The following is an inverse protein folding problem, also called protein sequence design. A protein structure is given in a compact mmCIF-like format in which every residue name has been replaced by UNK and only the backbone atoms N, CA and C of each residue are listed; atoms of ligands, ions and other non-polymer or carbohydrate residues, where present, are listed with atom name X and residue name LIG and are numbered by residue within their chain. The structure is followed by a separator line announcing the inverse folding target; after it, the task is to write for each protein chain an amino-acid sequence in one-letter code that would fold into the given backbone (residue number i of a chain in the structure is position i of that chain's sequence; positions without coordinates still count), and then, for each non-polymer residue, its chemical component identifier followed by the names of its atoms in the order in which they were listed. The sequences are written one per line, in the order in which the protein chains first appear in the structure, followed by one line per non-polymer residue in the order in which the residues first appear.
data_IF_053658812345
#
_entry.id   IF_053658812345
#
_cell.length_a   1.000
_cell.length_b   1.000
_cell.length_c   1.000
_cell.angle_alpha   90.00
_cell.angle_beta   90.00
_cell.angle_gamma   90.00
#
_symmetry.space_group_name_H-M   'P 1'
#
loop_
_entity.id
_entity.type
_entity.pdbx_description
1 polymer ?
#
# COMPACT_ATOMS: atom_id res chain seq x y z
N UNK A 1 10.35 -25.28 -6.08
CA UNK A 1 9.84 -25.02 -6.61
C UNK A 1 8.62 -24.47 -5.44
N UNK A 2 8.18 -23.44 -5.23
CA UNK A 2 7.54 -22.87 -4.26
C UNK A 2 6.11 -22.85 -5.09
N UNK A 3 5.16 -23.71 -4.38
CA UNK A 3 3.80 -23.64 -4.88
C UNK A 3 3.02 -22.37 -4.51
N UNK A 4 2.98 -21.48 -5.72
CA UNK A 4 2.04 -20.06 -5.28
C UNK A 4 0.43 -20.21 -6.40
N UNK A 5 0.27 -21.82 -6.99
CA UNK A 5 -0.61 -21.87 -7.38
C UNK A 5 -1.84 -21.76 -6.77
N UNK A 6 -2.75 -20.81 -6.13
CA UNK A 6 -3.87 -20.58 -5.53
C UNK A 6 -4.09 -19.50 -4.79
N UNK A 7 -2.77 -19.10 -4.33
CA UNK A 7 -3.13 -18.11 -3.21
C UNK A 7 -2.40 -16.57 -3.46
N UNK A 8 -3.41 -15.69 -5.11
CA UNK A 8 -2.88 -14.57 -5.18
C UNK A 8 -4.09 -13.57 -5.58
N UNK A 9 -5.39 -13.94 -5.38
CA UNK A 9 -6.58 -13.42 -5.15
C UNK A 9 -6.83 -11.98 -4.33
N UNK A 10 -7.04 -10.80 -4.96
CA UNK A 10 -7.42 -9.49 -4.87
C UNK A 10 -8.34 -9.76 -3.11
N UNK A 11 -7.51 -9.35 -2.11
CA UNK A 11 -7.67 -9.34 -0.48
C UNK A 11 -9.10 -8.31 -0.20
N UNK A 12 -9.21 -7.29 -1.25
CA UNK A 12 -10.30 -6.64 -1.47
C UNK A 12 -10.39 -5.08 -1.47
N UNK A 13 -9.42 -4.29 -1.60
CA UNK A 13 -9.26 -3.16 -1.64
C UNK A 13 -9.68 -2.82 -2.60
N UNK A 14 -9.68 -2.92 -3.82
CA UNK A 14 -10.67 -2.72 -5.48
C UNK A 14 -12.22 -2.91 -4.99
N UNK A 15 -12.33 -4.16 -4.67
CA UNK A 15 -13.82 -4.85 -4.34
C UNK A 15 -14.82 -4.10 -3.05
N UNK A 16 -13.87 -3.14 -2.14
CA UNK A 16 -14.40 -2.68 -1.30
C UNK A 16 -14.89 -3.26 -0.22
N UNK A 17 -14.38 -4.83 -0.46
CA UNK A 17 -14.26 -6.11 0.78
C UNK A 17 -13.73 -6.12 1.97
N UNK A 18 -12.75 -4.93 1.96
CA UNK A 18 -11.93 -4.04 2.88
C UNK A 18 -12.79 -2.44 2.91
N UNK A 19 -13.08 -2.31 4.31
CA UNK A 19 -13.93 -1.71 3.95
C UNK A 19 -13.20 -0.51 4.58
N UNK A 20 -13.71 1.04 4.54
CA UNK A 20 -12.93 2.32 5.09
C UNK A 20 -12.62 2.03 6.00
N UNK A 21 -12.75 2.12 7.20
CA UNK A 21 -12.29 1.73 8.56
C UNK A 21 -11.41 0.75 9.07
N UNK A 22 -10.59 0.11 7.98
CA UNK A 22 -9.79 -0.55 8.03
C UNK A 22 -8.57 -0.14 7.35
N UNK A 23 -8.91 1.03 6.72
CA UNK A 23 -7.82 1.61 5.81
C UNK A 23 -7.51 3.20 6.66
N UNK A 24 -6.11 3.34 7.41
CA UNK A 24 -5.74 4.31 8.15
C UNK A 24 -4.36 4.52 7.85
N UNK A 25 -3.90 5.97 7.88
CA UNK A 25 -2.41 6.45 7.61
C UNK A 25 -1.92 7.10 8.76
N UNK A 26 -0.49 7.63 8.69
CA UNK A 26 -0.25 8.37 9.52
C UNK A 26 -0.43 9.55 8.99
N UNK A 27 -1.01 10.24 8.04
CA UNK A 27 -0.95 11.56 7.88
C UNK A 27 -2.16 11.56 6.69
N UNK A 28 -2.60 12.82 5.96
CA UNK A 28 -3.27 12.72 5.06
C UNK A 28 -3.02 14.25 4.49
N UNK A 29 -3.10 14.41 3.13
CA UNK A 29 -2.92 15.42 2.31
C UNK A 29 -4.45 16.37 2.06
N UNK A 30 -4.34 17.98 1.83
CA UNK A 30 -5.47 18.37 1.33
C UNK A 30 -4.86 19.27 0.17
N UNK A 31 -5.54 19.00 -0.85
CA UNK A 31 -5.41 19.68 -2.08
C UNK A 31 -5.73 21.31 -1.66
N UNK A 32 -4.94 22.53 -1.53
CA UNK A 32 -5.04 23.76 -1.17
C UNK A 32 -5.94 24.11 0.18
N UNK A 33 -5.66 22.88 1.42
CA UNK A 33 -6.03 23.16 2.69
C UNK A 33 -7.75 22.65 2.33
N UNK A 34 -8.44 22.69 0.84
CA UNK A 34 -9.79 22.04 1.13
C UNK A 34 -10.26 21.02 1.17
N UNK A 35 -11.21 20.62 2.42
CA UNK A 35 -11.86 19.59 2.57
C UNK A 35 -12.16 18.48 1.42
N UNK A 36 -12.92 19.37 0.69
CA UNK A 36 -13.63 18.43 -0.87
C UNK A 36 -12.66 17.58 -1.67
N UNK A 37 -11.02 18.31 -1.10
CA UNK A 37 -9.56 17.79 -2.10
C UNK A 37 -9.02 17.28 -1.25
N UNK A 38 -9.39 16.51 0.09
CA UNK A 38 -9.04 15.29 0.58
C UNK A 38 -8.56 13.95 0.33
N UNK A 39 -7.06 13.60 0.65
CA UNK A 39 -6.64 12.27 -0.46
C UNK A 39 -6.74 11.48 0.69
N UNK A 40 -7.70 11.36 1.33
CA UNK A 40 -7.91 9.91 2.26
C UNK A 40 -7.88 8.62 2.20
N UNK A 41 -7.08 7.82 3.35
CA UNK A 41 -6.65 6.67 3.48
C UNK A 41 -7.24 5.44 2.68
N UNK A 42 -8.50 6.09 3.02
CA UNK A 42 -9.42 5.07 2.26
C UNK A 42 -9.86 4.80 0.80
N UNK A 43 -9.05 5.87 0.15
CA UNK A 43 -8.81 6.21 -1.30
C UNK A 43 -7.90 5.48 -1.58
N UNK A 44 -6.79 4.86 -1.24
CA UNK A 44 -5.74 4.17 -1.38
C UNK A 44 -6.10 2.91 -2.18
N UNK A 45 -7.33 2.61 -3.07
CA UNK A 45 -7.47 1.23 -4.20
C UNK A 45 -6.68 1.55 -4.89
N UNK A 46 -6.79 0.17 -5.66
CA UNK A 46 -6.46 -0.04 -7.11
C UNK A 46 -7.88 0.56 -7.64
N UNK A 47 -7.11 1.03 -8.86
CA UNK A 47 -7.78 1.51 -10.28
C UNK A 47 -9.23 2.54 -9.80
N UNK A 48 -9.55 2.77 -8.38
CA UNK A 48 -9.94 4.20 -8.21
C UNK A 48 -9.99 5.88 -9.37
N UNK A 49 -11.09 5.98 -9.41
CA UNK A 49 -11.48 6.93 -10.26
C UNK A 49 -11.89 8.07 -9.22
N UNK A 50 -12.17 9.00 -10.02
CA UNK A 50 -12.23 10.73 -9.50
C UNK A 50 -11.00 12.02 -8.86
N UNK A 51 -11.85 12.86 -8.98
CA UNK A 51 -10.54 14.30 -8.64
C UNK A 51 -9.65 13.59 -7.59
N UNK A 52 -9.93 13.40 -6.66
CA UNK A 52 -9.30 12.63 -5.80
C UNK A 52 -9.96 11.22 -5.64
N UNK A 53 -8.72 10.28 -5.84
CA UNK A 53 -8.76 8.58 -6.09
C UNK A 53 -7.46 7.64 -5.71
N UNK A 54 -6.79 8.61 -5.03
CA UNK A 54 -6.02 7.95 -3.78
C UNK A 54 -4.90 8.69 -2.01
N UNK A 55 -4.69 7.27 -1.69
CA UNK A 55 -4.32 8.62 -0.65
C UNK A 55 -3.08 9.09 -0.94
N UNK A 56 -2.66 10.13 -0.44
CA UNK A 56 -1.38 11.23 -0.44
C UNK A 56 -1.26 11.60 0.97
N UNK A 57 0.39 11.39 1.46
CA UNK A 57 0.53 11.49 2.81
C UNK A 57 0.96 13.23 2.70
N UNK A 58 0.67 13.68 4.09
CA UNK A 58 0.51 14.96 4.04
C UNK A 58 1.96 15.91 4.15
N UNK A 59 3.17 14.90 4.56
CA UNK A 59 4.27 15.34 4.08
C UNK A 59 4.94 14.30 3.39
N UNK A 60 6.10 14.57 2.66
CA UNK A 60 7.21 13.94 2.05
C UNK A 60 8.10 13.43 3.45
N UNK A 61 7.67 12.53 3.55
CA UNK A 61 8.59 12.02 5.29
C UNK A 61 9.02 10.77 4.93
N UNK A 62 9.81 10.07 5.31
CA UNK A 62 9.43 8.06 5.43
C UNK A 62 9.35 8.02 6.51
N UNK A 63 8.61 8.46 7.66
CA UNK A 63 7.81 8.32 8.83
C UNK A 63 6.55 7.91 8.13
N UNK A 64 5.91 8.82 7.32
CA UNK A 64 4.93 8.33 7.07
C UNK A 64 4.38 6.88 6.33
N UNK A 65 3.40 6.85 6.53
CA UNK A 65 3.01 5.21 6.53
C UNK A 65 1.18 5.01 6.23
N UNK A 66 1.01 3.87 5.26
CA UNK A 66 -0.55 3.30 4.74
C UNK A 66 -0.81 2.28 5.66
N UNK A 67 -1.52 1.92 6.55
CA UNK A 67 -2.13 0.36 6.74
C UNK A 67 -3.27 -0.10 6.98
N UNK A 68 -3.01 -1.08 6.76
CA UNK A 68 -4.75 -2.29 5.84
C UNK A 68 -4.50 -3.01 7.26
N UNK A 69 -6.25 -3.37 7.69
CA UNK A 69 -6.45 -4.01 8.75
C UNK A 69 -7.61 -4.84 7.69
N UNK A 70 -6.70 -6.57 7.69
CA UNK A 70 -7.72 -7.44 7.30
C UNK A 70 -8.68 -8.12 8.09
N UNK A 71 -8.76 -7.61 9.61
CA UNK A 71 -9.73 -8.05 10.72
C UNK A 71 -9.45 -9.10 11.05
N UNK A 72 -8.86 -10.50 10.48
CA UNK A 72 -8.19 -11.97 10.25
C UNK A 72 -6.50 -12.52 9.73
N UNK A 73 -5.82 -12.80 10.63
CA UNK A 73 -4.79 -13.22 10.21
C UNK A 73 -4.71 -13.53 8.82
N UNK A 74 -4.18 -13.39 7.81
CA UNK A 74 -4.54 -13.97 6.48
C UNK A 74 -3.52 -14.21 5.28
N UNK A 75 -2.89 -15.44 4.67
CA UNK A 75 -1.76 -15.31 4.00
C UNK A 75 -1.62 -14.23 2.69
N UNK A 76 -0.78 -13.71 3.06
CA UNK A 76 -0.40 -12.37 2.02
C UNK A 76 1.10 -12.45 1.31
N UNK A 77 0.93 -12.74 -0.31
CA UNK A 77 1.54 -13.17 -1.03
C UNK A 77 1.70 -12.11 -2.23
N UNK A 78 1.31 -10.83 -1.73
CA UNK A 78 1.92 -9.59 -2.74
C UNK A 78 0.91 -8.50 -2.79
N UNK A 79 1.62 -7.74 -3.40
CA UNK A 79 0.67 -6.42 -3.41
C UNK A 79 0.80 -5.88 -4.96
N UNK A 80 -0.58 -4.86 -5.48
CA UNK A 80 0.07 -4.09 -6.52
C UNK A 80 -0.38 -2.39 -6.67
N UNK A 81 0.86 -1.63 -6.93
CA UNK A 81 0.88 -0.59 -6.22
C UNK A 81 0.68 0.31 -7.54
N UNK A 82 -0.08 1.48 -7.43
CA UNK A 82 -0.49 2.31 -8.33
C UNK A 82 -0.37 4.09 -8.26
N UNK A 83 0.30 4.71 -9.01
CA UNK A 83 0.05 6.23 -8.58
C UNK A 83 -0.73 6.96 -8.72
N UNK A 84 -1.20 8.30 -8.93
CA UNK A 84 -2.22 8.85 -9.54
C UNK A 84 -1.39 10.74 -9.64
N UNK A 85 -2.26 11.33 -10.09
CA UNK A 85 -2.19 12.46 -10.57
C UNK A 85 -3.16 13.62 -9.62
N UNK A 86 -2.56 14.61 -9.16
CA UNK A 86 -3.70 16.02 -8.99
C UNK A 86 -2.83 17.20 -9.48
N UNK A 87 -4.36 17.92 -10.07
CA UNK A 87 -4.06 18.82 -11.52
C UNK A 87 -3.15 19.08 -12.28
N UNK A 88 -2.81 17.78 -12.92
CA UNK A 88 -1.31 17.59 -13.77
C UNK A 88 -0.37 17.26 -13.72
N UNK A 89 -0.04 17.29 -12.21
CA UNK A 89 1.04 16.57 -11.42
C UNK A 89 1.18 15.11 -10.99
N UNK A 90 1.80 14.02 -12.16
CA UNK A 90 2.10 13.21 -12.03
C UNK A 90 2.65 12.64 -10.03
N UNK A 91 2.00 11.81 -9.35
CA UNK A 91 2.72 11.42 -7.95
C UNK A 91 2.67 9.97 -7.92
N UNK A 92 3.62 9.43 -7.06
CA UNK A 92 3.34 8.61 -7.21
C UNK A 92 4.51 7.70 -6.16
N UNK A 93 4.97 6.62 -4.91
CA UNK A 93 6.08 6.35 -4.72
C UNK A 93 6.64 5.49 -5.84
N UNK A 94 8.36 5.44 -5.56
CA UNK A 94 9.34 4.78 -6.49
C UNK A 94 10.01 3.78 -5.87
N UNK A 95 9.97 3.83 -3.98
CA UNK A 95 10.33 2.60 -3.24
C UNK A 95 9.43 2.73 -2.67
N UNK A 96 9.55 1.52 -1.63
CA UNK A 96 8.87 1.35 -0.31
C UNK A 96 9.22 -0.09 0.28
N UNK A 97 8.74 0.20 1.33
CA UNK A 97 9.06 -1.12 2.33
C UNK A 97 7.82 -1.66 2.80
N UNK A 98 7.53 -2.90 3.10
CA UNK A 98 6.24 -3.54 4.11
C UNK A 98 7.03 -3.94 5.31
N UNK A 99 5.70 -3.42 6.21
CA UNK A 99 5.84 -3.83 7.50
C UNK A 99 4.77 -4.71 8.35
N UNK A 100 4.61 -5.68 8.62
CA UNK A 100 3.49 -6.45 8.96
C UNK A 100 3.48 -6.81 10.45
N UNK A 101 2.08 -7.02 11.22
CA UNK A 101 1.88 -7.20 12.24
C UNK A 101 0.41 -7.66 12.37
N UNK A 102 0.19 -9.01 13.28
CA UNK A 102 -0.71 -9.71 14.07
C UNK A 102 -1.33 -8.93 15.18
N UNK A 103 -1.30 -8.00 16.15
CA UNK A 103 -1.99 -7.51 17.22
C UNK A 103 -1.89 -6.30 16.49
N UNK A 104 -1.06 -5.19 15.68
CA UNK A 104 -1.43 -3.93 15.27
C UNK A 104 -0.35 -2.91 16.33
N UNK A 105 0.66 -3.92 17.45
CA UNK A 105 1.19 -3.19 18.46
C UNK A 105 2.88 -3.39 17.89
N UNK A 106 2.97 -4.40 17.92
CA UNK A 106 4.43 -5.29 17.24
C UNK A 106 4.81 -5.48 15.69
N UNK A 107 5.45 -4.54 15.04
CA UNK A 107 5.85 -4.61 13.61
C UNK A 107 6.81 -5.06 13.25
N UNK A 108 6.71 -5.65 12.13
CA UNK A 108 8.34 -6.35 11.74
C UNK A 108 8.22 -5.86 10.34
N UNK A 109 9.37 -5.56 10.09
CA UNK A 109 9.65 -5.21 8.46
C UNK A 109 9.96 -6.80 7.64
N UNK A 110 9.39 -6.76 6.82
CA UNK A 110 9.97 -7.62 5.35
C UNK A 110 11.71 -7.41 5.13
N UNK A 111 11.96 -8.98 5.33
CA UNK A 111 13.86 -8.79 5.12
C UNK A 111 13.94 -9.31 3.83
N UNK A 112 15.09 -8.84 3.11
CA UNK A 112 15.62 -9.46 2.11
C UNK A 112 16.51 -10.72 2.93
N UNK A 113 15.89 -11.90 2.29
CA UNK A 113 16.47 -13.39 2.39
C UNK A 113 17.82 -13.28 2.53
N UNK A 114 18.62 -12.82 1.33
CA UNK A 114 19.66 -12.67 1.31
C UNK A 114 20.58 -12.16 1.98
N UNK A 115 20.41 -10.98 2.33
CA UNK A 115 21.23 -9.70 3.06
C UNK A 115 20.72 -9.93 4.33
N UNK A 116 19.52 -10.03 5.16
CA UNK A 116 18.98 -9.99 6.10
C UNK A 116 18.30 -8.04 6.88
N UNK A 117 18.78 -7.58 5.25
CA UNK A 117 18.38 -6.05 5.76
C UNK A 117 16.76 -6.11 5.54
N UNK A 118 16.11 -5.10 5.92
CA UNK A 118 14.60 -4.48 4.93
C UNK A 118 15.04 -4.68 3.76
N UNK A 119 14.04 -5.27 3.29
CA UNK A 119 13.52 -5.41 1.99
C UNK A 119 13.11 -3.99 1.23
N UNK A 120 13.93 -3.36 0.39
CA UNK A 120 13.23 -2.50 -0.13
C UNK A 120 12.70 -2.80 -1.99
N UNK A 121 11.32 -2.70 -1.70
CA UNK A 121 10.52 -2.92 -2.75
C UNK A 121 10.70 -1.95 -4.28
N UNK A 122 10.61 -2.35 -5.46
CA UNK A 122 10.16 -1.01 -6.36
C UNK A 122 9.09 -1.19 -6.61
N UNK A 123 8.77 0.33 -6.65
CA UNK A 123 7.22 1.17 -6.66
C UNK A 123 7.11 1.19 -8.43
N UNK A 124 6.10 2.76 -8.52
CA UNK A 124 5.65 2.85 -9.54
C UNK A 124 6.62 3.24 -10.22
N UNK A 125 6.82 4.18 -11.78
CA UNK A 125 7.10 4.96 -12.86
C UNK A 125 6.51 5.82 -13.42
N UNK A 126 5.54 6.04 -12.89
CA UNK A 126 4.45 6.32 -13.28
C UNK A 126 2.97 7.04 -12.51
N UNK A 127 1.86 7.42 -12.69
CA UNK A 127 0.43 7.66 -12.03
C UNK A 127 -0.51 6.55 -12.65
N UNK A 128 -0.04 5.55 -13.52
CA UNK A 128 -1.05 5.05 -13.59
C UNK A 128 -0.99 3.15 -14.22
N UNK A 129 0.29 2.56 -14.22
CA UNK A 129 0.86 1.31 -14.91
C UNK A 129 0.68 0.42 -13.38
N UNK A 130 0.11 -0.43 -13.13
CA UNK A 130 0.35 -1.56 -12.10
C UNK A 130 1.70 -1.67 -12.17
N UNK A 131 1.97 -1.88 -10.96
CA UNK A 131 3.47 -2.27 -10.30
C UNK A 131 3.32 -4.09 -9.37
N UNK A 132 3.21 -5.12 -10.02
CA UNK A 132 3.18 -6.21 -8.78
C UNK A 132 4.39 -6.67 -8.04
N UNK A 133 4.32 -6.60 -7.33
CA UNK A 133 5.17 -7.13 -5.62
C UNK A 133 4.96 -8.65 -5.41
N UNK A 134 5.90 -9.40 -5.52
CA UNK A 134 5.52 -10.64 -4.52
C UNK A 134 6.32 -10.59 -3.13
N UNK A 135 6.15 -11.00 -2.23
CA UNK A 135 6.51 -11.77 -1.37
C UNK A 135 7.03 -13.07 -1.10
N UNK A 136 8.58 -13.30 -0.95
CA UNK A 136 8.78 -14.34 -0.93
C UNK A 136 10.21 -14.51 0.46
N UNK A 137 9.45 -15.68 1.04
CA UNK A 137 8.39 -15.94 1.40
C UNK A 137 6.59 -15.33 1.56
N UNK A 138 5.63 -15.69 1.73
CA UNK A 138 4.80 -14.92 1.81
C UNK A 138 4.06 -14.83 3.37
N UNK A 139 3.99 -13.38 3.74
CA UNK A 139 3.59 -13.36 4.60
C UNK A 139 2.35 -13.72 5.34
N UNK A 140 1.93 -14.14 6.87
CA UNK A 140 1.50 -14.78 7.54
C UNK A 140 0.82 -13.10 8.32
N UNK A 141 0.02 -12.20 8.02
CA UNK A 141 -0.60 -11.33 8.78
C UNK A 141 -1.83 -10.89 8.81
N UNK A 142 -2.51 -10.07 9.96
CA UNK A 142 -3.57 -9.27 9.81
C UNK A 142 -3.36 -7.81 9.40
N UNK A 143 -2.31 -7.10 9.41
CA UNK A 143 -2.19 -5.58 9.69
C UNK A 143 -0.61 -5.78 8.43
N UNK A 144 -0.99 -5.26 7.31
CA UNK A 144 -0.05 -4.62 6.93
C UNK A 144 -0.11 -3.02 6.17
N UNK A 145 1.71 -2.61 6.44
CA UNK A 145 2.09 -1.22 6.84
C UNK A 145 2.76 -0.96 5.16
N UNK A 146 2.27 0.18 4.38
CA UNK A 146 3.55 0.50 3.70
C UNK A 146 3.94 1.42 3.99
N UNK A 147 5.29 1.66 3.58
CA UNK A 147 6.61 2.20 4.39
C UNK A 147 6.85 3.20 3.24
N UNK A 148 6.74 4.50 2.35
CA UNK A 148 7.36 4.47 1.46
C UNK A 148 9.15 5.02 1.66
N UNK A 149 9.53 4.97 1.01
CA UNK A 149 10.99 5.40 0.70
C UNK A 149 11.60 6.21 0.25
N UNK A 150 10.42 6.13 -0.87
CA UNK A 150 11.23 7.31 -1.98
C UNK A 150 10.10 7.58 -3.19
N UNK A 151 10.23 8.78 -3.82
CA UNK A 151 8.77 8.89 -4.43
C UNK A 151 8.96 9.97 -5.33
N UNK A 152 7.96 10.18 -6.38
CA UNK A 152 8.36 11.31 -7.27
C UNK A 152 7.13 12.34 -7.17
N UNK A 153 7.18 13.65 -6.85
CA UNK A 153 6.60 14.80 -5.96
C UNK A 153 6.00 14.71 -4.46
N UNK A 154 5.54 13.76 -4.86
CA UNK A 154 4.40 13.31 -3.29
C UNK A 154 4.47 11.74 -3.18
N UNK A 155 4.38 11.58 -1.83
CA UNK A 155 4.11 10.29 -1.23
C UNK A 155 2.17 9.75 -1.65
N UNK A 156 2.22 9.05 -2.76
CA UNK A 156 0.78 8.73 -3.17
C UNK A 156 0.83 7.43 -3.82
N UNK A 157 -0.58 6.87 -3.38
CA UNK A 157 -0.66 5.28 -3.59
C UNK A 157 -2.07 5.18 -3.87
N UNK A 158 -2.21 4.20 -5.03
CA UNK A 158 -3.36 3.31 -4.64
C UNK A 158 -3.03 1.74 -4.91
N UNK A 159 -3.20 0.78 -4.45
CA UNK A 159 -3.02 -0.39 -4.12
C UNK A 159 -4.11 -1.30 -4.17
N UNK A 160 -3.89 -2.69 -4.20
CA UNK A 160 -4.14 -4.20 -4.01
C UNK A 160 -3.16 -4.72 -2.95
N UNK A 161 -4.22 -5.66 -2.17
CA UNK A 161 -3.28 -6.64 -1.37
C UNK A 161 -3.53 -7.69 -1.84
N UNK A 162 -2.54 -8.87 -2.47
CA UNK A 162 -3.32 -10.47 -3.02
C UNK A 162 -2.99 -11.19 -1.90
N UNK A 163 -3.61 -12.02 -1.90
CA UNK A 163 -3.25 -13.36 -1.09
C UNK A 163 -4.81 -14.36 -0.98
N UNK A 164 -5.04 -15.22 0.13
CA UNK A 164 -6.30 -16.07 0.42
C UNK A 164 -6.46 -15.89 1.69
N UNK A 165 -7.56 -16.42 2.20
CA UNK A 165 -7.68 -16.96 3.73
C UNK A 165 -7.31 -18.19 3.73
N UNK A 166 -6.33 -18.93 4.71
CA UNK A 166 -6.14 -19.88 5.23
C UNK A 166 -7.37 -20.81 6.19
#
# INVERSE_FOLDING_TARGET
YSNTSGCSEPLGMKSRLVSNNQITASSTFQTWGLEAFTWFPHFARLDKQGKTNAWTAATNSRSEWLQVDLLSPKKVTGIITQGAKDFGTIQFITFFKVAQSINGRFWTTVKDQTTGKDKIFTGNSDNNVHKKNLFEPALFSRYIRILPWEWHERITLRMELLGCNE
#
